data_IF_763955676768
#
_entry.id   IF_763955676768
#
_cell.length_a   1.000
_cell.length_b   1.000
_cell.length_c   1.000
_cell.angle_alpha   90.00
_cell.angle_beta   90.00
_cell.angle_gamma   90.00
#
_symmetry.space_group_name_H-M   'P 1'
#
loop_
_entity.id
_entity.type
_entity.pdbx_description
1 polymer ?
#
# COMPACT_ATOMS: atom_id res chain seq x y z
N UNK A 1 60.13 11.64 24.12
CA UNK A 1 59.50 10.09 23.66
C UNK A 1 58.50 9.99 24.34
N UNK A 2 58.04 9.65 25.20
CA UNK A 2 56.86 8.94 26.51
C UNK A 2 55.92 9.71 25.83
N UNK A 3 55.53 10.60 25.99
CA UNK A 3 54.19 11.84 25.57
C UNK A 3 53.70 11.32 24.48
N UNK A 4 54.93 11.28 23.32
CA UNK A 4 54.25 11.14 21.87
C UNK A 4 53.55 9.92 21.36
N UNK A 5 54.17 9.06 22.40
CA UNK A 5 53.43 7.43 22.64
C UNK A 5 52.02 7.66 23.10
N UNK A 6 51.77 8.47 24.09
CA UNK A 6 50.77 8.11 24.87
C UNK A 6 49.60 9.11 24.05
N UNK A 7 49.91 10.16 22.96
CA UNK A 7 49.18 10.73 22.16
C UNK A 7 48.57 10.14 20.53
N UNK A 8 49.37 9.14 20.37
CA UNK A 8 49.57 8.14 19.21
C UNK A 8 48.42 7.27 19.72
N UNK A 9 48.47 6.56 21.20
CA UNK A 9 47.76 5.43 21.65
C UNK A 9 46.20 6.23 22.11
N UNK A 10 45.88 7.34 22.23
CA UNK A 10 44.51 8.47 22.56
C UNK A 10 44.07 8.38 21.11
N UNK A 11 44.91 8.62 20.17
CA UNK A 11 44.32 8.84 18.79
C UNK A 11 43.88 7.73 18.21
N UNK A 12 44.59 6.63 18.44
CA UNK A 12 44.38 5.20 18.01
C UNK A 12 43.09 4.93 18.73
N UNK A 13 42.69 4.63 20.08
CA UNK A 13 41.52 4.49 20.67
C UNK A 13 40.26 5.05 19.96
N UNK A 14 40.65 6.31 20.03
CA UNK A 14 39.39 7.75 19.36
C UNK A 14 38.79 6.99 18.38
N UNK A 15 40.06 6.87 17.06
CA UNK A 15 39.55 6.45 16.04
C UNK A 15 38.63 4.97 16.03
N UNK A 16 39.54 4.28 16.91
CA UNK A 16 38.69 2.82 17.12
C UNK A 16 36.99 2.94 17.63
N UNK A 17 36.67 3.74 18.09
CA UNK A 17 35.55 4.08 19.05
C UNK A 17 34.57 4.81 17.86
N UNK A 18 34.99 5.76 17.05
CA UNK A 18 34.27 6.58 16.19
C UNK A 18 33.93 5.13 15.04
N UNK A 19 34.87 4.59 14.73
CA UNK A 19 34.65 3.53 13.60
C UNK A 19 33.64 2.21 14.11
N UNK A 20 33.54 2.10 15.60
CA UNK A 20 32.71 1.07 15.99
C UNK A 20 31.36 1.65 16.42
N UNK A 21 31.29 3.03 16.78
CA UNK A 21 29.96 3.76 16.54
C UNK A 21 29.40 3.91 14.94
N UNK A 22 30.07 3.92 14.43
CA UNK A 22 29.93 3.75 12.75
C UNK A 22 29.25 2.64 12.45
N UNK A 23 30.28 1.67 12.99
CA UNK A 23 29.75 -0.04 12.49
C UNK A 23 28.38 -0.29 13.77
N UNK A 24 27.91 0.73 14.50
CA UNK A 24 26.80 0.20 15.10
C UNK A 24 25.35 0.76 14.74
N UNK A 25 26.31 2.14 14.57
CA UNK A 25 24.95 2.88 13.31
C UNK A 25 24.77 2.54 11.75
N UNK A 26 24.65 1.39 11.95
CA UNK A 26 24.22 1.40 10.75
C UNK A 26 23.05 0.72 10.96
N UNK A 27 21.76 1.15 9.54
CA UNK A 27 20.78 0.71 10.05
C UNK A 27 20.44 -0.69 9.75
N UNK A 28 19.85 -1.31 10.56
CA UNK A 28 19.18 -2.36 10.39
C UNK A 28 18.89 -2.88 9.09
N UNK A 29 19.12 -4.16 8.38
CA UNK A 29 18.49 -4.52 7.44
C UNK A 29 16.73 -4.73 7.60
N UNK A 30 16.32 -3.87 7.05
CA UNK A 30 14.55 -3.46 6.85
C UNK A 30 14.10 -5.45 6.94
N UNK A 31 13.49 -5.38 8.44
CA UNK A 31 12.34 -6.78 8.39
C UNK A 31 11.68 -7.19 7.25
N UNK A 32 12.07 -8.09 6.43
CA UNK A 32 11.44 -8.84 5.15
C UNK A 32 10.53 -9.75 5.57
N UNK A 33 9.65 -9.40 5.98
CA UNK A 33 8.19 -10.00 6.78
C UNK A 33 6.93 -9.32 6.62
N UNK A 34 5.69 -10.48 6.92
CA UNK A 34 4.62 -10.24 6.57
C UNK A 34 4.58 -8.87 4.49
N UNK A 35 3.88 -8.39 4.22
CA UNK A 35 3.35 -7.46 2.92
C UNK A 35 4.92 -7.08 2.61
N UNK A 36 6.38 -6.63 3.53
CA UNK A 36 7.25 -6.39 2.74
C UNK A 36 8.31 -7.10 2.47
N UNK A 37 8.08 -7.94 2.96
CA UNK A 37 8.62 -9.32 1.85
C UNK A 37 8.46 -9.02 0.14
N UNK A 38 7.61 -8.26 0.00
CA UNK A 38 7.63 -8.07 -1.56
C UNK A 38 7.28 -6.72 -1.83
N UNK A 39 8.24 -6.40 -2.52
CA UNK A 39 8.38 -5.23 -3.87
C UNK A 39 7.76 -4.44 -4.47
N UNK A 40 6.72 -5.81 -5.03
CA UNK A 40 5.39 -5.25 -6.10
C UNK A 40 4.31 -5.15 -5.15
N UNK A 41 3.70 -4.58 -5.50
CA UNK A 41 1.90 -4.29 -5.34
C UNK A 41 1.28 -4.01 -6.05
N UNK A 42 0.24 -4.84 -6.42
CA UNK A 42 -0.80 -4.46 -7.88
C UNK A 42 -1.37 -3.50 -7.43
N UNK A 43 -1.37 -2.18 -8.24
CA UNK A 43 -2.51 -1.14 -7.67
C UNK A 43 -3.93 -1.60 -8.36
N UNK A 44 -5.24 -1.50 -7.78
CA UNK A 44 -6.30 -1.77 -7.75
C UNK A 44 -6.52 -3.30 -8.29
N UNK A 45 -6.12 -3.97 -7.76
CA UNK A 45 -6.00 -5.86 -8.07
C UNK A 45 -5.03 -5.59 -9.43
N UNK A 46 -4.48 -4.50 -9.33
CA UNK A 46 -3.61 -5.01 -10.97
C UNK A 46 -4.10 -4.65 -12.25
N UNK A 47 -3.69 -4.52 -13.28
CA UNK A 47 -4.28 -4.86 -14.69
C UNK A 47 -4.66 -5.75 -15.35
N UNK A 48 -5.49 -6.16 -16.10
CA UNK A 48 -5.86 -6.98 -16.87
C UNK A 48 -6.24 -6.65 -18.29
N UNK A 49 -5.16 -7.01 -18.98
CA UNK A 49 -5.07 -6.97 -20.66
C UNK A 49 -4.46 -5.78 -20.70
N UNK A 50 -5.86 -4.05 -21.13
CA UNK A 50 -5.36 -3.04 -21.12
C UNK A 50 -6.04 -2.31 -20.65
N UNK A 51 -6.61 -2.60 -19.61
CA UNK A 51 -7.69 -2.18 -18.40
C UNK A 51 -6.88 -1.93 -17.16
N UNK A 52 -7.28 -0.45 -16.08
CA UNK A 52 -6.49 -0.47 -15.03
C UNK A 52 -7.59 -0.41 -14.20
N UNK A 53 -7.45 0.18 -12.62
CA UNK A 53 -8.39 0.53 -12.13
C UNK A 53 -9.98 -0.46 -11.91
N UNK A 54 -9.77 -1.67 -12.21
CA UNK A 54 -11.06 -2.88 -12.61
C UNK A 54 -11.67 -3.42 -10.82
N UNK A 55 -10.16 -3.42 -9.90
CA UNK A 55 -10.53 -4.02 -8.50
C UNK A 55 -11.43 -5.07 -8.68
N UNK A 56 -11.35 -6.24 -9.54
CA UNK A 56 -12.20 -7.78 -10.43
C UNK A 56 -11.15 -8.58 -10.17
N UNK A 57 -12.03 -9.55 -9.85
CA UNK A 57 -11.90 -10.99 -9.59
C UNK A 57 -10.72 -11.55 -10.48
N UNK A 58 -10.77 -11.07 -12.04
CA UNK A 58 -9.99 -11.51 -13.06
C UNK A 58 -8.40 -11.04 -12.98
N UNK A 59 -8.82 -9.73 -12.86
CA UNK A 59 -7.30 -9.11 -12.84
C UNK A 59 -6.86 -9.88 -11.39
N UNK A 60 -7.38 -9.88 -10.31
CA UNK A 60 -6.62 -10.43 -9.39
C UNK A 60 -6.40 -11.74 -8.83
N UNK A 61 -7.03 -12.97 -9.88
CA UNK A 61 -6.53 -14.61 -10.77
C UNK A 61 -5.04 -13.77 -11.55
N UNK A 62 -5.01 -13.28 -13.05
CA UNK A 62 -4.16 -13.06 -13.35
C UNK A 62 -2.89 -12.44 -13.29
N UNK A 63 -2.97 -11.75 -12.02
CA UNK A 63 -1.71 -10.52 -11.28
C UNK A 63 -1.47 -11.90 -10.24
N UNK A 64 -1.91 -12.69 -9.78
CA UNK A 64 -1.54 -13.77 -8.93
C UNK A 64 -0.68 -14.87 -9.36
N UNK A 65 -1.33 -15.23 -10.32
CA UNK A 65 -0.70 -16.47 -11.42
C UNK A 65 0.32 -15.85 -11.77
N UNK A 66 0.88 -14.44 -12.00
CA UNK A 66 2.47 -13.86 -12.56
C UNK A 66 3.22 -13.31 -10.93
N UNK A 67 2.82 -14.23 -9.84
CA UNK A 67 3.52 -14.39 -8.69
C UNK A 67 2.81 -13.05 -8.01
N UNK A 68 2.40 -11.84 -7.79
CA UNK A 68 1.98 -11.12 -7.37
C UNK A 68 1.22 -11.68 -6.07
N UNK A 69 1.75 -11.06 -4.72
CA UNK A 69 0.97 -11.23 -2.68
C UNK A 69 0.35 -10.44 -2.52
N UNK A 70 0.70 -8.87 -2.97
CA UNK A 70 0.12 -7.74 -2.00
C UNK A 70 -0.89 -7.25 -3.47
N UNK A 71 -1.92 -7.00 -3.05
CA UNK A 71 -2.58 -6.12 -4.03
C UNK A 71 -3.39 -5.13 -2.95
N UNK A 72 -3.44 -3.95 -3.87
CA UNK A 72 -4.05 -2.57 -3.33
C UNK A 72 -5.56 -2.43 -4.02
N UNK A 73 -6.28 -2.18 -3.09
CA UNK A 73 -7.93 -2.29 -3.25
C UNK A 73 -8.54 -0.82 -3.06
N UNK A 74 -9.25 -0.45 -4.11
CA UNK A 74 -9.90 1.10 -3.98
C UNK A 74 -11.44 0.69 -3.07
N UNK A 75 -11.72 1.26 -1.81
CA UNK A 75 -12.77 1.09 -1.05
C UNK A 75 -13.69 2.42 -1.03
N UNK A 76 -15.03 1.85 -1.67
CA UNK A 76 -16.10 2.96 -1.50
C UNK A 76 -17.39 1.87 -0.72
N UNK A 77 -17.94 3.35 0.10
CA UNK A 77 -19.52 2.59 0.33
C UNK A 77 -20.69 2.63 -1.08
N UNK A 78 -21.52 1.88 -1.39
CA UNK A 78 -22.16 2.04 -2.09
C UNK A 78 -23.72 2.57 -1.38
N UNK A 79 -24.88 2.86 -1.94
CA UNK A 79 -25.95 3.66 -1.94
C UNK A 79 -26.71 2.71 -0.73
N UNK A 80 -26.91 1.55 -0.52
CA UNK A 80 -27.43 0.78 0.41
C UNK A 80 -26.37 0.17 1.41
N UNK A 81 -24.83 1.25 2.05
CA UNK A 81 -23.77 1.15 2.64
C UNK A 81 -22.93 0.12 2.68
N UNK A 82 -22.93 -0.88 1.51
CA UNK A 82 -22.00 -1.74 1.65
C UNK A 82 -20.77 -1.75 1.04
N UNK A 83 -19.71 -1.81 1.67
CA UNK A 83 -18.14 -1.69 1.54
C UNK A 83 -18.34 -2.27 -0.32
N UNK A 84 -17.33 -1.74 -0.99
CA UNK A 84 -17.81 -2.26 -2.49
C UNK A 84 -15.60 -2.11 -2.69
N UNK A 85 -15.53 -2.46 -3.82
CA UNK A 85 -13.74 -1.98 -4.63
C UNK A 85 -14.10 -1.55 -5.90
N UNK A 86 -14.19 -0.44 -5.75
CA UNK A 86 -14.10 0.63 -6.61
C UNK A 86 -13.62 1.80 -6.38
N UNK A 87 -12.93 2.83 -7.30
CA UNK A 87 -12.13 3.75 -7.22
C UNK A 87 -12.98 5.09 -7.10
N UNK A 88 -13.84 4.90 -7.71
CA UNK A 88 -14.55 6.45 -7.34
C UNK A 88 -15.82 5.87 -8.04
N UNK A 89 -17.07 6.74 -8.05
CA UNK A 89 -18.56 6.97 -8.48
C UNK A 89 -18.24 7.86 -9.50
N UNK A 90 -19.34 8.15 -10.41
CA UNK A 90 -19.38 8.92 -11.25
C UNK A 90 -18.95 8.56 -12.95
N UNK A 91 -19.56 9.42 -14.00
CA UNK A 91 -19.69 8.96 -15.44
C UNK A 91 -18.63 8.46 -15.66
N UNK A 92 -17.46 9.04 -15.63
CA UNK A 92 -15.87 8.93 -16.14
C UNK A 92 -15.45 7.54 -15.78
N UNK A 93 -15.95 7.28 -14.53
CA UNK A 93 -14.95 5.92 -14.18
C UNK A 93 -16.38 4.60 -14.70
N UNK A 94 -17.40 5.01 -14.90
CA UNK A 94 -18.71 4.10 -15.43
C UNK A 94 -17.95 3.86 -17.05
N UNK A 95 -17.83 5.12 -17.60
CA UNK A 95 -17.14 5.31 -19.57
C UNK A 95 -15.93 4.25 -19.10
N UNK A 96 -14.93 4.56 -18.27
CA UNK A 96 -13.31 4.04 -17.87
C UNK A 96 -13.34 2.45 -18.29
N UNK A 97 -14.06 1.87 -17.06
CA UNK A 97 -14.50 0.66 -16.76
C UNK A 97 -15.81 -0.29 -17.82
N UNK A 98 -16.08 0.93 -18.68
CA UNK A 98 -16.66 0.14 -19.75
C UNK A 98 -17.93 -0.75 -19.36
N UNK A 99 -18.71 0.34 -18.50
CA UNK A 99 -19.77 -0.10 -17.84
C UNK A 99 -21.37 0.53 -18.03
N UNK A 100 -21.08 1.01 -19.76
CA UNK A 100 -22.24 2.11 -19.88
C UNK A 100 -23.56 1.21 -20.36
N UNK A 101 -23.41 -0.03 -20.66
CA UNK A 101 -24.45 -0.87 -21.19
C UNK A 101 -24.62 -1.72 -20.02
N UNK A 102 -24.28 -1.83 -18.90
CA UNK A 102 -24.53 -2.93 -17.92
C UNK A 102 -26.14 -2.03 -17.29
N UNK A 103 -26.12 -0.94 -17.05
CA UNK A 103 -27.00 -0.50 -16.48
C UNK A 103 -27.39 1.11 -17.24
N UNK A 104 -28.90 1.35 -16.74
CA UNK A 104 -29.23 2.81 -17.14
C UNK A 104 -28.53 3.89 -17.68
N UNK A 105 -28.78 4.56 -18.44
CA UNK A 105 -27.87 5.51 -18.52
C UNK A 105 -28.12 7.00 -17.44
N UNK A 106 -29.59 7.05 -17.25
CA UNK A 106 -29.33 7.92 -14.90
C UNK A 106 -28.59 7.20 -14.37
N UNK A 107 -28.04 6.24 -14.38
CA UNK A 107 -27.19 5.66 -13.39
C UNK A 107 -25.47 5.64 -13.06
N UNK A 108 -25.17 5.92 -14.77
CA UNK A 108 -23.92 6.25 -15.16
C UNK A 108 -23.34 6.86 -13.94
N UNK A 109 -23.84 8.20 -13.99
CA UNK A 109 -23.31 9.24 -12.43
C UNK A 109 -23.41 9.36 -11.67
N UNK A 110 -24.10 7.94 -11.35
CA UNK A 110 -24.91 8.08 -9.83
C UNK A 110 -24.02 7.07 -8.90
N UNK A 111 -23.94 7.09 -7.18
CA UNK A 111 -23.81 5.65 -6.31
C UNK A 111 -24.84 4.77 -6.72
N UNK A 112 -23.85 3.63 -7.02
CA UNK A 112 -25.41 2.22 -6.98
C UNK A 112 -25.33 1.66 -5.92
N UNK A 113 -26.41 0.41 -5.92
CA UNK A 113 -26.81 -0.24 -4.75
C UNK A 113 -25.53 -1.39 -4.81
N UNK A 114 -25.14 -2.54 -3.67
CA UNK A 114 -24.19 -3.61 -4.37
C UNK A 114 -25.12 -4.36 -4.94
N UNK A 115 -26.15 -4.30 -5.23
CA UNK A 115 -26.84 -5.52 -5.97
C UNK A 115 -26.39 -4.88 -7.45
N UNK A 116 -26.53 -3.65 -8.03
CA UNK A 116 -26.30 -2.83 -9.19
C UNK A 116 -25.16 -3.39 -9.39
N UNK A 117 -23.78 -2.66 -8.49
CA UNK A 117 -22.52 -2.69 -8.96
C UNK A 117 -22.33 -3.84 -9.23
N UNK A 118 -22.47 -5.33 -8.38
CA UNK A 118 -22.33 -6.58 -9.04
C UNK A 118 -22.99 -7.03 -9.71
N UNK A 119 -23.99 -6.50 -10.58
CA UNK A 119 -24.65 -7.01 -12.14
C UNK A 119 -23.69 -6.23 -13.08
N UNK A 120 -23.37 -4.67 -12.62
CA UNK A 120 -22.80 -3.86 -13.60
C UNK A 120 -21.13 -4.65 -14.24
N UNK A 121 -20.80 -5.83 -14.82
CA UNK A 121 -19.50 -6.20 -14.96
C UNK A 121 -18.57 -4.99 -15.80
N UNK A 122 -17.46 -5.42 -15.47
CA UNK A 122 -16.29 -4.20 -15.94
C UNK A 122 -16.21 -4.67 -17.42
N UNK A 123 -15.80 -3.94 -18.40
CA UNK A 123 -15.88 -4.41 -19.79
C UNK A 123 -16.87 -5.51 -20.11
N UNK A 124 -18.89 -5.61 -19.35
CA UNK A 124 -19.06 -6.48 -19.84
C UNK A 124 -18.64 -7.99 -19.44
N UNK A 125 -17.13 -8.18 -18.69
CA UNK A 125 -17.32 -9.62 -18.60
C UNK A 125 -16.23 -10.01 -16.91
N UNK A 126 -15.86 -8.80 -16.62
CA UNK A 126 -14.64 -8.99 -15.67
C UNK A 126 -15.62 -8.69 -14.06
N UNK A 127 -15.79 -9.37 -13.43
CA UNK A 127 -16.34 -9.72 -11.80
C UNK A 127 -16.00 -8.62 -11.10
N UNK A 128 -17.02 -7.42 -10.68
CA UNK A 128 -17.12 -6.27 -9.77
C UNK A 128 -17.08 -7.09 -8.45
N UNK A 129 -15.81 -6.65 -7.01
CA UNK A 129 -15.97 -7.75 -6.00
C UNK A 129 -16.47 -6.51 -4.95
N UNK A 130 -17.35 -7.47 -3.96
CA UNK A 130 -17.80 -6.66 -2.31
C UNK A 130 -16.44 -7.01 -1.54
N UNK A 131 -16.30 -6.33 -0.77
CA UNK A 131 -15.44 -6.45 0.89
C UNK A 131 -15.54 -7.98 0.95
N UNK A 132 -16.80 -8.82 0.56
CA UNK A 132 -16.71 -9.93 1.42
C UNK A 132 -16.41 -11.00 0.44
N UNK A 133 -16.50 -10.61 -1.16
CA UNK A 133 -15.64 -11.26 -2.06
C UNK A 133 -14.28 -11.40 -1.74
N UNK A 134 -13.74 -10.85 -1.64
CA UNK A 134 -12.73 -9.98 -1.18
C UNK A 134 -11.95 -11.51 0.21
N UNK A 135 -12.90 -10.92 1.13
CA UNK A 135 -12.40 -11.76 2.72
C UNK A 135 -12.27 -13.20 1.58
N UNK A 136 -13.29 -13.79 0.76
CA UNK A 136 -13.43 -14.68 1.10
C UNK A 136 -11.99 -15.55 -0.06
N UNK A 137 -11.25 -14.55 -1.24
CA UNK A 137 -10.39 -14.60 -1.63
C UNK A 137 -9.19 -14.84 -0.81
N UNK A 138 -8.90 -13.79 0.41
CA UNK A 138 -8.13 -14.11 1.62
C UNK A 138 -7.86 -15.37 2.11
N UNK A 139 -9.02 -16.15 2.69
CA UNK A 139 -9.01 -17.43 2.71
C UNK A 139 -8.82 -18.37 1.80
N UNK A 140 -9.16 -18.49 0.59
CA UNK A 140 -8.37 -19.33 -0.57
C UNK A 140 -7.23 -18.96 -0.87
N UNK A 141 -6.38 -17.65 -0.62
CA UNK A 141 -5.06 -17.08 -0.78
C UNK A 141 -4.74 -17.27 0.89
N UNK A 142 -4.03 -18.15 1.49
CA UNK A 142 -3.06 -17.77 2.79
C UNK A 142 -2.41 -16.64 2.46
N UNK A 143 -1.36 -16.44 1.03
CA UNK A 143 -0.47 -16.39 0.89
C UNK A 143 -0.50 -14.29 0.66
N UNK A 144 -1.88 -13.72 0.39
CA UNK A 144 -1.42 -12.72 0.06
C UNK A 144 -2.20 -11.54 1.42
N UNK A 145 -1.86 -10.32 0.85
CA UNK A 145 -1.78 -9.44 1.36
C UNK A 145 -2.79 -8.20 0.87
N UNK A 146 -3.92 -7.38 1.82
CA UNK A 146 -4.36 -6.71 1.32
C UNK A 146 -3.58 -4.94 2.00
N UNK A 147 -3.60 -4.40 0.63
CA UNK A 147 -3.42 -2.80 0.89
C UNK A 147 -4.46 -2.01 0.73
N UNK A 148 -5.46 -1.31 2.15
CA UNK A 148 -6.79 -0.66 1.68
C UNK A 148 -6.29 0.45 1.39
N UNK A 149 -7.12 0.69 0.16
CA UNK A 149 -7.12 2.22 -0.25
C UNK A 149 -8.59 3.29 -0.09
N UNK A 150 -9.05 3.66 0.47
CA UNK A 150 -10.39 4.33 0.95
C UNK A 150 -10.46 5.68 0.79
N UNK A 151 -9.15 6.19 0.49
CA UNK A 151 -9.32 7.97 0.10
C UNK A 151 -10.20 8.71 0.77
N UNK A 152 -10.58 8.61 1.82
CA UNK A 152 -11.42 9.16 2.77
C UNK A 152 -10.86 9.83 4.06
N UNK A 153 -11.36 11.16 4.15
CA UNK A 153 -10.67 11.90 5.34
C UNK A 153 -11.49 12.08 6.58
N UNK A 154 -12.58 11.99 6.11
CA UNK A 154 -13.52 12.83 7.36
C UNK A 154 -13.51 11.63 8.18
N UNK A 155 -13.86 11.74 9.16
CA UNK A 155 -13.42 10.98 10.76
C UNK A 155 -14.89 9.86 10.49
N UNK A 156 -16.01 10.52 10.15
CA UNK A 156 -17.14 10.07 9.99
C UNK A 156 -17.48 8.43 8.97
N UNK A 157 -16.67 8.52 7.85
CA UNK A 157 -16.63 8.20 6.63
C UNK A 157 -15.68 6.90 6.81
N UNK A 158 -14.24 7.44 7.32
CA UNK A 158 -13.38 6.67 8.15
C UNK A 158 -13.68 5.29 9.40
N UNK A 159 -14.63 5.84 10.08
CA UNK A 159 -15.00 5.23 10.99
C UNK A 159 -16.13 3.93 10.01
N UNK A 160 -17.28 4.42 9.23
CA UNK A 160 -18.12 3.63 8.50
C UNK A 160 -17.11 2.62 7.78
N UNK A 161 -16.17 2.67 7.46
CA UNK A 161 -15.26 1.79 6.39
C UNK A 161 -14.54 0.81 7.34
N UNK A 162 -13.73 1.29 8.08
CA UNK A 162 -13.07 0.82 8.91
C UNK A 162 -13.49 -0.32 9.95
N UNK A 163 -14.92 0.22 10.66
CA UNK A 163 -15.87 -0.93 10.84
C UNK A 163 -16.03 -2.02 10.45
N UNK A 164 -16.59 -2.02 9.02
CA UNK A 164 -17.10 -2.91 8.19
C UNK A 164 -15.82 -3.76 7.77
N UNK A 165 -14.36 -3.44 7.26
CA UNK A 165 -13.20 -3.86 7.08
C UNK A 165 -12.84 -4.93 8.20
N UNK A 166 -13.08 -4.21 9.33
CA UNK A 166 -12.48 -5.29 10.56
C UNK A 166 -13.69 -6.47 11.06
N UNK A 167 -14.88 -6.11 10.85
CA UNK A 167 -16.22 -6.89 11.11
C UNK A 167 -16.18 -7.84 10.36
N UNK A 168 -16.09 -7.54 9.16
CA UNK A 168 -16.15 -8.75 7.75
C UNK A 168 -14.74 -10.02 8.03
N UNK A 169 -13.58 -9.12 8.14
CA UNK A 169 -12.97 -10.14 8.49
C UNK A 169 -13.24 -10.88 9.52
N UNK A 170 -13.78 -10.51 10.66
CA UNK A 170 -13.47 -11.43 11.80
C UNK A 170 -14.94 -11.98 12.08
N UNK A 171 -16.05 -11.66 10.90
CA UNK A 171 -16.84 -12.67 10.78
C UNK A 171 -16.26 -13.82 9.91
N UNK A 172 -15.32 -14.01 9.29
CA UNK A 172 -15.05 -14.57 8.78
C UNK A 172 -13.60 -15.71 8.99
N UNK A 173 -12.96 -15.06 9.56
CA UNK A 173 -11.50 -15.51 10.66
C UNK A 173 -10.85 -14.36 10.81
N UNK A 174 -10.45 -14.17 12.39
CA UNK A 174 -9.94 -13.15 12.46
C UNK A 174 -8.61 -12.71 12.27
N UNK A 175 -7.95 -14.12 11.87
CA UNK A 175 -6.45 -14.23 11.65
C UNK A 175 -6.60 -13.28 10.30
N UNK A 176 -7.43 -12.99 9.41
CA UNK A 176 -7.26 -12.45 8.23
C UNK A 176 -6.87 -10.87 8.68
N UNK A 177 -7.05 -10.35 9.93
CA UNK A 177 -6.57 -8.81 10.12
C UNK A 177 -5.10 -8.91 9.65
N UNK A 178 -4.40 -9.82 10.52
CA UNK A 178 -3.05 -9.98 10.05
C UNK A 178 -2.43 -9.31 8.60
N UNK A 179 -3.25 -9.46 7.66
CA UNK A 179 -2.95 -9.63 6.07
C UNK A 179 -3.75 -8.73 6.02
N UNK A 180 -4.62 -7.68 6.29
CA UNK A 180 -5.08 -6.33 5.90
C UNK A 180 -3.81 -5.21 6.36
N UNK A 181 -3.31 -4.51 5.69
CA UNK A 181 -2.34 -3.19 5.29
C UNK A 181 -3.26 -1.99 5.09
N UNK A 182 -3.51 -1.47 6.11
CA UNK A 182 -4.34 0.11 6.05
C UNK A 182 -3.32 0.93 5.33
N UNK A 183 -4.04 2.19 4.08
CA UNK A 183 -3.15 3.51 3.77
C UNK A 183 -4.16 4.07 4.67
N UNK A 184 -3.03 5.53 5.64
CA UNK A 184 -3.45 6.32 6.47
C UNK A 184 -3.00 7.57 5.27
N UNK A 185 -3.67 8.53 4.92
CA UNK A 185 -3.22 9.53 4.42
C UNK A 185 -3.33 11.21 5.37
N UNK A 186 -3.38 10.97 6.44
CA UNK A 186 -2.68 12.23 7.62
C UNK A 186 -2.96 11.42 8.89
N UNK A 187 -2.20 12.30 9.99
CA UNK A 187 -1.66 11.98 11.29
C UNK A 187 -2.41 11.16 12.02
N UNK A 188 -3.90 11.96 12.07
CA UNK A 188 -4.47 11.83 13.01
C UNK A 188 -5.88 10.30 12.74
N UNK A 189 -5.35 9.78 11.39
CA UNK A 189 -5.95 9.24 11.16
C UNK A 189 -5.39 7.64 11.32
N UNK A 190 -4.31 7.72 12.20
CA UNK A 190 -3.27 6.22 12.70
C UNK A 190 -4.08 5.92 14.03
N UNK A 191 -4.47 7.07 14.54
CA UNK A 191 -4.97 6.76 16.26
C UNK A 191 -6.93 6.67 15.83
N UNK A 192 -7.34 6.57 14.95
CA UNK A 192 -9.13 6.45 14.23
C UNK A 192 -9.08 5.19 14.02
N UNK A 193 -7.86 4.16 12.94
CA UNK A 193 -7.95 3.28 12.77
C UNK A 193 -7.23 2.23 13.74
N UNK A 194 -6.74 2.08 14.71
CA UNK A 194 -6.24 2.06 15.85
C UNK A 194 -7.62 1.09 16.77
N UNK A 195 -8.67 2.48 17.02
CA UNK A 195 -9.78 1.90 17.69
C UNK A 195 -10.84 0.68 17.22
N UNK A 196 -10.27 0.47 15.88
CA UNK A 196 -10.91 -0.83 15.46
C UNK A 196 -10.56 -1.82 15.47
N UNK A 197 -8.77 -1.80 15.21
CA UNK A 197 -8.10 -2.94 15.43
C UNK A 197 -6.64 -2.40 15.37
N UNK A 198 -5.56 -3.10 16.45
CA UNK A 198 -3.79 -3.05 16.24
C UNK A 198 -3.51 -4.12 14.75
N UNK A 199 -3.95 -2.94 13.57
CA UNK A 199 -3.38 -3.74 12.71
C UNK A 199 -1.21 -3.60 12.81
N UNK A 200 -0.82 -4.96 12.30
CA UNK A 200 0.08 -5.00 12.25
C UNK A 200 1.43 -4.36 11.17
N UNK A 201 0.59 -4.04 10.29
CA UNK A 201 1.44 -3.04 9.31
C UNK A 201 1.04 -1.87 9.05
N UNK A 202 1.12 -0.87 8.79
CA UNK A 202 0.12 0.47 8.35
C UNK A 202 1.27 1.42 7.33
N UNK A 203 0.78 1.41 6.18
CA UNK A 203 1.28 2.65 5.51
C UNK A 203 0.80 3.56 5.08
N UNK A 204 1.89 5.00 5.49
CA UNK A 204 1.36 6.29 5.19
C UNK A 204 1.51 6.94 3.70
N UNK A 205 0.81 6.35 3.60
CA UNK A 205 -0.10 7.62 2.12
C UNK A 205 0.21 9.41 1.96
N UNK A 206 1.21 9.25 1.05
CA UNK A 206 1.57 10.83 1.00
C UNK A 206 0.18 11.71 -0.34
N UNK A 207 -0.25 10.89 -0.78
CA UNK A 207 -0.74 11.36 -1.98
C UNK A 207 -1.81 12.64 -1.84
N UNK A 208 -2.32 12.57 -0.33
CA UNK A 208 -3.15 13.50 0.08
C UNK A 208 -2.36 14.75 0.99
N UNK A 209 -1.22 14.22 1.61
CA UNK A 209 -0.59 14.61 2.81
C UNK A 209 -0.33 16.24 2.07
N UNK A 210 -0.14 16.66 3.32
CA UNK A 210 0.54 18.68 2.88
C UNK A 210 2.14 18.40 4.44
N UNK A 211 2.45 17.44 4.75
CA UNK A 211 2.86 17.06 6.00
C UNK A 211 4.81 17.44 5.35
N UNK A 212 5.99 18.34 5.63
CA UNK A 212 6.96 18.63 5.02
C UNK A 212 7.22 16.96 5.45
N UNK A 213 8.75 16.81 4.81
CA UNK A 213 9.48 15.83 4.84
C UNK A 213 10.19 15.35 6.04
N UNK A 214 9.76 16.78 7.25
CA UNK A 214 10.71 16.55 8.01
C UNK A 214 9.65 15.62 9.11
N UNK A 215 8.16 16.23 8.81
CA UNK A 215 7.01 15.85 9.87
C UNK A 215 6.61 14.11 9.56
N UNK A 216 6.92 13.73 7.56
CA UNK A 216 6.60 12.40 7.54
C UNK A 216 7.86 12.10 8.27
N UNK A 217 9.15 11.92 8.43
CA UNK A 217 10.18 11.37 8.62
C UNK A 217 9.90 10.94 10.24
N UNK A 218 9.27 11.58 10.91
CA UNK A 218 9.43 11.55 12.86
C UNK A 218 8.01 10.70 12.67
N UNK A 219 6.56 11.12 11.70
CA UNK A 219 5.69 10.52 12.42
C UNK A 219 5.59 9.35 12.32
N UNK A 220 6.73 8.55 10.95
CA UNK A 220 6.66 7.10 10.66
C UNK A 220 7.47 6.41 11.23
N UNK A 221 8.76 6.91 11.89
CA UNK A 221 9.40 6.85 13.13
C UNK A 221 9.12 6.85 14.39
N UNK A 222 8.18 7.21 14.56
CA UNK A 222 7.60 7.68 15.99
C UNK A 222 6.32 6.52 16.33
N UNK A 223 5.93 6.42 15.19
CA UNK A 223 4.56 5.52 15.32
C UNK A 223 4.89 4.05 14.52
N UNK A 224 6.10 4.21 14.56
CA UNK A 224 6.02 2.74 14.02
C UNK A 224 5.37 1.97 12.68
N UNK A 225 5.56 3.19 11.78
CA UNK A 225 4.53 3.19 10.53
C UNK A 225 5.81 2.20 9.40
N UNK A 226 5.00 1.45 9.28
CA UNK A 226 5.57 -0.35 7.94
C UNK A 226 6.36 0.06 6.89
N UNK A 227 5.45 0.94 5.89
CA UNK A 227 6.40 1.93 4.81
C UNK A 227 5.48 3.77 4.46
N UNK A 228 6.30 4.22 3.88
CA UNK A 228 5.84 5.60 3.05
C UNK A 228 5.74 5.24 1.82
N UNK A 229 4.13 5.62 0.97
CA UNK A 229 4.14 5.65 0.00
C UNK A 229 4.12 6.64 -0.66
N UNK A 230 4.48 7.21 -1.75
CA UNK A 230 3.95 8.71 -2.42
C UNK A 230 4.33 8.71 -4.29
N UNK A 231 3.50 9.59 -4.78
CA UNK A 231 3.49 9.90 -6.19
C UNK A 231 5.37 10.09 -6.64
N UNK A 232 5.28 10.00 -7.65
CA UNK A 232 7.29 10.18 -8.88
C UNK A 232 7.27 11.56 -8.00
N UNK A 233 5.93 12.50 -8.29
CA UNK A 233 6.77 13.93 -8.05
C UNK A 233 7.10 14.27 -6.51
N UNK A 234 6.55 12.93 -5.35
CA UNK A 234 6.78 13.73 -4.01
C UNK A 234 8.05 12.89 -3.89
N UNK A 235 8.56 11.91 -4.52
CA UNK A 235 9.61 11.05 -4.55
C UNK A 235 11.26 11.51 -4.41
N UNK A 236 11.50 12.34 -3.73
CA UNK A 236 12.91 12.77 -4.04
C UNK A 236 14.20 12.19 -3.21
N UNK A 237 15.41 12.12 -3.37
CA UNK A 237 16.32 11.00 -3.00
C UNK A 237 16.70 12.21 -1.92
N UNK A 238 16.53 12.87 -1.23
CA UNK A 238 16.51 13.39 -0.05
C UNK A 238 15.71 12.56 1.02
N UNK A 239 14.28 12.80 0.90
CA UNK A 239 13.64 11.72 1.46
C UNK A 239 13.65 10.57 1.63
N UNK A 240 13.63 9.61 0.21
CA UNK A 240 13.98 8.42 0.53
C UNK A 240 15.02 8.31 1.38
N UNK A 241 16.32 8.96 1.27
CA UNK A 241 17.51 8.41 1.62
C UNK A 241 17.33 8.57 2.88
N UNK A 242 16.46 9.63 3.66
CA UNK A 242 16.40 9.83 4.77
C UNK A 242 15.69 8.83 5.66
N UNK A 243 14.30 8.23 4.86
CA UNK A 243 13.30 7.51 5.54
C UNK A 243 14.22 6.30 5.64
N UNK A 244 14.80 5.79 4.37
CA UNK A 244 15.58 4.82 4.68
C UNK A 244 17.05 4.32 5.59
N UNK A 245 17.46 6.04 6.26
CA UNK A 245 18.09 5.46 7.41
C UNK A 245 17.83 5.21 8.60
N UNK A 246 15.93 5.86 8.82
CA UNK A 246 15.05 5.48 9.84
C UNK A 246 14.77 3.38 9.76
N UNK A 247 14.59 2.92 8.91
CA UNK A 247 14.40 1.78 8.49
C UNK A 247 13.00 1.17 8.13
N UNK A 248 13.15 2.57 7.25
CA UNK A 248 11.32 2.75 6.58
C UNK A 248 11.40 2.55 5.26
N UNK A 249 10.89 1.57 4.32
CA UNK A 249 10.64 1.50 3.04
C UNK A 249 9.66 2.48 2.62
N UNK A 250 10.28 2.82 0.96
CA UNK A 250 9.36 3.55 0.65
C UNK A 250 9.28 2.72 -0.91
N UNK A 251 7.82 2.81 -1.23
CA UNK A 251 6.94 2.90 -2.35
C UNK A 251 6.43 4.03 -3.09
N UNK A 252 7.15 3.47 -4.29
CA UNK A 252 6.08 4.90 -5.62
C UNK A 252 4.80 4.06 -6.34
N UNK A 253 4.07 4.83 -6.20
CA UNK A 253 2.81 4.35 -7.10
C UNK A 253 2.52 5.67 -8.36
N UNK A 254 2.34 5.27 -9.38
CA UNK A 254 1.74 4.11 -9.76
C UNK A 254 2.85 4.31 -11.34
N UNK A 255 3.78 2.88 -11.18
CA UNK A 255 4.73 2.72 -11.93
C UNK A 255 5.05 1.79 -12.77
N UNK A 256 4.53 1.70 -14.06
CA UNK A 256 4.29 0.91 -15.21
C UNK A 256 5.33 0.73 -16.24
N UNK A 257 6.37 1.78 -16.26
CA UNK A 257 7.51 1.78 -16.82
C UNK A 257 8.42 0.58 -16.35
N UNK A 258 9.17 0.36 -16.99
CA UNK A 258 10.64 -0.50 -16.21
C UNK A 258 11.54 0.36 -16.07
N UNK A 259 11.92 1.32 -17.16
CA UNK A 259 13.18 2.36 -17.08
C UNK A 259 13.20 3.15 -16.57
N UNK A 260 11.65 3.77 -15.85
CA UNK A 260 11.24 4.41 -14.55
C UNK A 260 11.16 3.79 -13.38
N UNK A 261 10.76 2.67 -13.23
CA UNK A 261 10.53 1.80 -12.09
C UNK A 261 12.56 1.68 -12.09
N UNK A 262 13.86 1.02 -12.73
CA UNK A 262 14.84 1.25 -12.52
C UNK A 262 15.59 2.87 -11.91
N UNK A 263 15.38 3.39 -12.48
CA UNK A 263 15.47 4.69 -12.39
C UNK A 263 15.19 5.01 -10.85
N UNK A 264 13.71 4.86 -10.41
CA UNK A 264 13.46 4.89 -8.63
C UNK A 264 14.04 3.98 -7.70
N UNK A 265 14.43 2.81 -8.50
CA UNK A 265 15.42 1.69 -7.87
C UNK A 265 16.82 2.37 -7.22
N UNK A 266 17.23 2.76 -8.31
CA UNK A 266 18.83 3.66 -8.56
C UNK A 266 18.79 4.74 -7.03
N UNK A 267 17.45 5.00 -7.36
CA UNK A 267 17.18 6.55 -5.78
C UNK A 267 17.17 5.88 -4.61
N UNK A 268 17.01 4.62 -4.82
CA UNK A 268 17.33 3.74 -3.24
C UNK A 268 15.53 3.97 -2.71
N UNK A 269 14.73 3.89 -3.43
CA UNK A 269 13.01 3.17 -3.57
C UNK A 269 12.94 1.57 -3.38
N UNK A 270 12.31 1.11 -2.09
CA UNK A 270 12.16 0.07 -1.76
C UNK A 270 11.31 -1.43 -3.03
N UNK A 271 9.98 -0.34 -3.17
CA UNK A 271 8.85 -1.47 -3.85
C UNK A 271 8.14 -0.09 -5.03
N UNK A 272 7.40 -0.44 -5.78
CA UNK A 272 6.23 0.18 -6.49
C UNK A 272 4.71 -0.80 -6.56
N UNK A 273 4.09 0.23 -6.60
CA UNK A 273 2.98 0.12 -7.14
C UNK A 273 2.39 0.18 -8.69
N UNK A 274 2.19 -0.89 -9.14
CA UNK A 274 1.71 -1.04 -10.40
C UNK A 274 0.72 -1.93 -10.89
N UNK A 275 0.07 -1.34 -12.41
CA UNK A 275 -0.59 -1.79 -12.85
C UNK A 275 -0.58 -3.40 -13.67
N UNK A 276 0.72 -3.47 -14.11
CA UNK A 276 1.57 -4.00 -15.33
C UNK A 276 2.29 -4.57 -14.71
N UNK A 277 3.15 -4.03 -13.88
CA UNK A 277 4.28 -4.79 -13.86
C UNK A 277 4.45 -5.90 -12.65
N UNK A 278 4.69 -7.17 -12.87
CA UNK A 278 4.64 -7.85 -11.59
C UNK A 278 6.10 -8.06 -10.68
N UNK A 279 6.61 -8.64 -9.67
CA UNK A 279 7.59 -8.72 -8.89
C UNK A 279 7.85 -10.06 -9.91
N UNK A 280 9.69 -9.84 -10.25
CA UNK A 280 9.82 -11.20 -10.07
C UNK A 280 10.13 -12.28 -9.42
N UNK A 281 10.29 -13.65 -9.56
CA UNK A 281 10.40 -14.70 -8.74
C UNK A 281 11.59 -14.09 -7.85
N UNK A 282 12.91 -13.64 -7.96
CA UNK A 282 13.86 -13.32 -7.41
C UNK A 282 13.82 -11.83 -6.61
N UNK A 283 12.98 -11.11 -6.57
CA UNK A 283 12.42 -10.31 -5.74
C UNK A 283 11.48 -10.80 -4.47
N UNK A 284 10.89 -11.84 -4.65
CA UNK A 284 9.87 -12.42 -3.62
C UNK A 284 11.03 -13.33 -2.87
N UNK A 285 10.30 -13.53 -1.63
CA UNK A 285 11.29 -14.25 -0.31
C UNK A 285 11.16 -15.58 -0.94
N UNK A 286 12.27 -16.54 -0.85
CA UNK A 286 12.22 -18.21 -0.67
C UNK A 286 11.40 -18.87 0.32
#
# INVERSE_FOLDING_TARGET
MRNKLLYSLMAAGGLAIVLLLIFLSKPEPFELTGFKAYRMIAHAMGGIEEMTYTNSLEAFEANYEKGTRVFEVDFLLSQDDVLIARHEWGEFFTNLLRQQEELPAERHGAVWTAAEFKQAKVDGRYEPLLWDDIVKLMVKYPDIYIVTDTKQIKPEEIDRIFAKIVEGAKQQDPQLLERIVPQIYNQPMLEQIRQYYAFDSIIYTLYQSQDSDRQVINFARDNGIAAVTMSEGRASKKLIASLKRTGIPVYVHTINDEEVMSKYKQMGVYGFYSDFLAGNAADNPS
#
